data_IF_712772135510
#
_entry.id   IF_712772135510
#
_cell.length_a   1.000
_cell.length_b   1.000
_cell.length_c   1.000
_cell.angle_alpha   90.00
_cell.angle_beta   90.00
_cell.angle_gamma   90.00
#
_symmetry.space_group_name_H-M   'P 1'
#
loop_
_entity.id
_entity.type
_entity.pdbx_description
1 polymer ?
#
# COMPACT_ATOMS: atom_id res chain seq x y z
N UNK A 1 -13.76 -14.79 -4.85
CA UNK A 1 -14.68 -16.18 -4.31
C UNK A 1 -14.65 -17.96 -4.86
N UNK A 2 -13.21 -17.82 -5.60
CA UNK A 2 -12.49 -19.76 -6.02
C UNK A 2 -12.45 -19.92 -4.90
N UNK A 3 -11.10 -19.56 -3.34
CA UNK A 3 -10.66 -19.93 -2.96
C UNK A 3 -11.65 -20.60 -1.65
N UNK A 4 -12.77 -19.73 -1.22
CA UNK A 4 -13.92 -20.54 -0.07
C UNK A 4 -14.30 -21.25 -0.62
N UNK A 5 -15.01 -21.35 -2.21
CA UNK A 5 -15.58 -22.55 -2.72
C UNK A 5 -14.57 -23.78 -3.06
N UNK A 6 -13.68 -23.76 -3.40
CA UNK A 6 -12.50 -24.68 -3.55
C UNK A 6 -12.31 -25.94 -1.69
N UNK A 7 -11.96 -24.93 -1.07
CA UNK A 7 -11.87 -25.38 0.29
C UNK A 7 -13.47 -25.89 0.40
N UNK A 8 -14.29 -25.93 0.52
CA UNK A 8 -15.34 -26.10 0.85
C UNK A 8 -15.77 -27.48 -0.11
N UNK A 9 -15.30 -27.29 -1.47
CA UNK A 9 -15.11 -28.70 -2.46
C UNK A 9 -14.52 -29.66 -1.95
N UNK A 10 -13.45 -29.10 -1.32
CA UNK A 10 -12.39 -30.44 -0.40
C UNK A 10 -12.83 -31.11 0.69
N UNK A 11 -13.21 -30.13 1.09
CA UNK A 11 -14.05 -31.01 2.77
C UNK A 11 -15.21 -31.85 2.70
N UNK A 12 -15.67 -31.00 1.49
CA UNK A 12 -17.52 -31.76 0.99
C UNK A 12 -16.77 -33.25 0.62
N UNK A 13 -16.01 -33.51 -0.45
CA UNK A 13 -15.34 -34.64 -1.18
C UNK A 13 -14.63 -35.55 -0.27
N UNK A 14 -14.22 -35.02 1.18
CA UNK A 14 -13.56 -35.66 2.60
C UNK A 14 -14.72 -36.54 2.96
N UNK A 15 -15.63 -35.97 3.32
CA UNK A 15 -16.55 -36.28 4.02
C UNK A 15 -16.99 -37.49 3.10
N UNK A 16 -17.84 -36.67 1.95
CA UNK A 16 -18.04 -38.04 1.13
C UNK A 16 -17.45 -39.51 0.80
N UNK A 17 -16.24 -39.07 0.67
CA UNK A 17 -14.98 -40.08 0.76
C UNK A 17 -15.14 -41.14 1.73
N UNK A 18 -15.24 -40.94 3.01
CA UNK A 18 -15.30 -41.17 4.24
C UNK A 18 -16.60 -42.21 4.36
N UNK A 19 -17.31 -41.65 3.95
CA UNK A 19 -18.96 -41.99 4.11
C UNK A 19 -19.15 -42.95 2.85
N UNK A 20 -18.60 -43.16 1.76
CA UNK A 20 -18.68 -44.00 0.80
C UNK A 20 -17.34 -44.70 0.92
N UNK A 21 -16.36 -44.90 1.83
CA UNK A 21 -15.48 -45.86 1.71
C UNK A 21 -15.52 -47.21 1.77
N UNK A 22 -16.62 -47.87 1.95
CA UNK A 22 -16.84 -49.03 1.31
C UNK A 22 -17.06 -49.57 0.22
N UNK A 23 -17.53 -48.32 -0.81
CA UNK A 23 -18.16 -48.45 -2.28
C UNK A 23 -16.71 -48.20 -2.73
N UNK A 24 -15.94 -49.50 -3.57
CA UNK A 24 -14.89 -48.64 -4.45
C UNK A 24 -14.91 -48.29 -5.68
N UNK A 25 -15.84 -48.13 -6.63
CA UNK A 25 -16.50 -46.82 -7.63
C UNK A 25 -16.45 -45.14 -7.04
N UNK A 26 -17.50 -44.84 -5.81
CA UNK A 26 -17.83 -43.74 -5.53
C UNK A 26 -16.84 -43.59 -4.31
N UNK A 27 -15.79 -44.20 -3.48
CA UNK A 27 -14.92 -43.90 -3.08
C UNK A 27 -13.52 -43.57 -3.83
N UNK A 28 -13.38 -43.84 -4.90
CA UNK A 28 -12.26 -43.55 -6.10
C UNK A 28 -12.65 -42.08 -7.08
N UNK A 29 -13.98 -41.84 -6.89
CA UNK A 29 -14.37 -40.76 -7.37
C UNK A 29 -14.76 -39.67 -6.50
N UNK A 30 -15.09 -39.96 -4.91
CA UNK A 30 -14.63 -38.92 -4.24
C UNK A 30 -12.84 -38.70 -3.47
N UNK A 31 -12.22 -39.60 -3.57
CA UNK A 31 -10.51 -39.29 -3.15
C UNK A 31 -10.51 -38.30 -4.81
N UNK A 32 -10.93 -38.75 -5.90
CA UNK A 32 -9.90 -38.03 -7.35
C UNK A 32 -11.13 -36.32 -6.58
N UNK A 33 -11.77 -36.43 -6.68
CA UNK A 33 -12.57 -34.93 -6.68
C UNK A 33 -12.06 -34.10 -5.46
N UNK A 34 -11.69 -34.55 -4.00
CA UNK A 34 -10.83 -34.64 -3.09
C UNK A 34 -9.44 -33.43 -3.44
N UNK A 35 -8.74 -34.52 -4.31
CA UNK A 35 -7.45 -34.37 -4.44
C UNK A 35 -7.75 -32.96 -5.49
N UNK A 36 -8.50 -32.92 -6.62
CA UNK A 36 -8.54 -31.86 -7.50
C UNK A 36 -9.37 -30.59 -6.51
N UNK A 37 -9.99 -30.74 -5.89
CA UNK A 37 -10.86 -29.40 -5.06
C UNK A 37 -9.78 -29.06 -4.26
N UNK A 38 -9.04 -30.10 -3.47
CA UNK A 38 -7.26 -29.02 -2.65
C UNK A 38 -6.29 -28.64 -3.30
N UNK A 39 -6.18 -29.12 -5.10
CA UNK A 39 -5.44 -28.24 -5.76
C UNK A 39 -5.64 -27.19 -6.41
N UNK A 40 -7.21 -27.21 -6.49
CA UNK A 40 -7.73 -25.85 -6.67
C UNK A 40 -7.54 -24.58 -5.92
N UNK A 41 -7.94 -25.23 -4.66
CA UNK A 41 -7.61 -24.69 -3.36
C UNK A 41 -6.33 -24.05 -2.96
N UNK A 42 -5.28 -25.03 -3.01
CA UNK A 42 -3.94 -24.25 -3.11
C UNK A 42 -3.61 -23.39 -4.17
N UNK A 43 -4.17 -23.76 -5.72
CA UNK A 43 -3.69 -22.36 -6.85
C UNK A 43 -4.43 -21.14 -6.22
N UNK A 44 -5.83 -21.57 -5.84
CA UNK A 44 -6.41 -20.04 -5.60
C UNK A 44 -5.80 -19.01 -4.68
N UNK A 45 -4.93 -19.88 -3.33
CA UNK A 45 -4.19 -19.08 -2.33
C UNK A 45 -2.65 -18.92 -3.14
N UNK A 46 -2.09 -19.19 -3.97
CA UNK A 46 -1.10 -18.80 -4.58
C UNK A 46 -1.24 -17.47 -5.55
N UNK A 47 -2.58 -17.53 -6.64
CA UNK A 47 -2.94 -16.60 -6.87
C UNK A 47 -3.74 -15.68 -6.18
N UNK A 48 -3.88 -15.78 -5.06
CA UNK A 48 -4.28 -14.41 -4.42
C UNK A 48 -3.37 -13.39 -4.32
N UNK A 49 -3.84 -12.03 -4.42
CA UNK A 49 -3.33 -10.83 -4.18
C UNK A 49 -2.72 -10.80 -2.82
N UNK A 50 -1.76 -11.39 -2.17
CA UNK A 50 -1.42 -10.82 -1.25
C UNK A 50 -0.02 -11.55 -0.86
N UNK A 51 1.03 -11.19 0.32
CA UNK A 51 2.09 -11.61 0.93
C UNK A 51 2.50 -12.34 0.99
N UNK A 52 3.72 -13.23 0.92
CA UNK A 52 3.67 -14.40 0.67
C UNK A 52 3.81 -15.13 2.21
N UNK A 53 3.79 -13.83 3.65
CA UNK A 53 3.47 -14.69 4.61
C UNK A 53 2.26 -14.84 4.91
N UNK A 54 1.64 -14.29 4.91
CA UNK A 54 -0.25 -14.12 4.46
C UNK A 54 -0.76 -15.58 3.85
N UNK A 55 -0.35 -15.91 2.30
CA UNK A 55 -0.15 -16.89 1.85
C UNK A 55 -0.07 -18.32 2.57
N UNK A 56 1.25 -18.43 3.40
CA UNK A 56 1.57 -19.16 4.09
C UNK A 56 0.89 -19.67 5.15
N UNK A 57 0.60 -18.43 6.15
CA UNK A 57 -0.11 -18.72 7.35
C UNK A 57 -1.17 -18.95 6.85
N UNK A 58 -2.04 -18.63 6.21
CA UNK A 58 -3.90 -19.03 5.79
C UNK A 58 -3.73 -20.47 5.17
N UNK A 59 -2.34 -20.93 4.43
CA UNK A 59 -2.31 -22.30 3.66
C UNK A 59 -2.31 -23.14 5.20
N UNK A 60 -1.47 -23.31 6.04
CA UNK A 60 -1.41 -23.58 7.23
C UNK A 60 -2.32 -23.79 8.31
N UNK A 61 -3.02 -22.67 8.83
CA UNK A 61 -4.39 -22.61 9.36
C UNK A 61 -5.13 -23.28 8.57
N UNK A 62 -5.62 -23.22 7.56
CA UNK A 62 -6.46 -24.36 6.86
C UNK A 62 -6.26 -25.63 6.63
N UNK A 63 -5.29 -25.95 6.54
CA UNK A 63 -4.50 -27.77 6.42
C UNK A 63 -4.75 -27.85 7.71
N UNK A 64 -4.73 -27.19 8.78
CA UNK A 64 -5.02 -27.72 10.17
C UNK A 64 -6.08 -27.90 10.14
N UNK A 65 -7.11 -26.93 9.99
CA UNK A 65 -8.48 -27.16 10.19
C UNK A 65 -8.94 -28.58 9.09
N UNK A 66 -8.71 -28.24 8.17
CA UNK A 66 -8.76 -29.78 7.32
C UNK A 66 -8.26 -30.90 8.25
N UNK A 67 -7.47 -31.58 8.32
CA UNK A 67 -6.57 -31.91 9.42
C UNK A 67 -8.18 -32.55 10.07
N UNK A 68 -8.56 -31.35 11.23
CA UNK A 68 -9.01 -31.80 12.43
C UNK A 68 -10.28 -32.31 12.35
N UNK A 69 -10.86 -31.77 10.82
CA UNK A 69 -12.32 -32.51 10.57
C UNK A 69 -12.14 -33.65 9.50
N UNK A 70 -10.80 -33.93 9.16
CA UNK A 70 -10.42 -35.50 8.42
C UNK A 70 -10.11 -36.70 9.57
N UNK A 71 -9.57 -35.78 10.67
CA UNK A 71 -9.53 -36.92 11.88
C UNK A 71 -11.13 -37.16 13.01
N UNK A 72 -11.78 -36.21 12.39
CA UNK A 72 -13.85 -35.92 13.13
C UNK A 72 -13.74 -37.23 12.28
N UNK A 73 -13.89 -37.50 10.99
CA UNK A 73 -14.62 -38.27 9.99
C UNK A 73 -13.94 -39.69 10.20
N UNK A 74 -12.69 -39.76 10.29
CA UNK A 74 -12.19 -40.88 10.50
C UNK A 74 -12.87 -41.69 11.34
N UNK A 75 -12.76 -41.22 12.70
CA UNK A 75 -13.12 -41.49 14.02
C UNK A 75 -14.60 -42.40 14.05
N UNK A 76 -15.59 -41.36 13.39
CA UNK A 76 -17.26 -41.18 13.30
C UNK A 76 -17.09 -42.49 11.85
N UNK A 77 -16.52 -43.02 11.32
CA UNK A 77 -16.57 -43.77 9.93
C UNK A 77 -17.01 -44.66 10.29
N UNK A 78 -16.68 -45.41 11.48
CA UNK A 78 -16.73 -46.08 11.79
C UNK A 78 -18.28 -46.89 12.25
N UNK A 79 -18.97 -46.00 12.30
CA UNK A 79 -20.53 -45.73 12.29
C UNK A 79 -21.45 -44.99 11.52
N UNK A 80 -22.16 -45.30 10.36
CA UNK A 80 -22.85 -44.68 9.40
C UNK A 80 -23.50 -43.63 10.09
N UNK A 81 -24.27 -43.56 11.24
CA UNK A 81 -25.38 -42.85 11.73
C UNK A 81 -24.64 -41.84 12.51
N UNK A 82 -23.71 -42.05 13.24
CA UNK A 82 -22.89 -41.28 13.86
C UNK A 82 -21.97 -40.50 13.16
N UNK A 83 -21.67 -41.04 11.91
CA UNK A 83 -20.51 -40.06 10.41
C UNK A 83 -22.02 -38.69 10.13
N UNK A 84 -23.55 -39.60 9.57
CA UNK A 84 -24.48 -38.35 9.14
C UNK A 84 -24.78 -37.45 10.15
N UNK A 85 -24.25 -37.70 11.64
CA UNK A 85 -24.77 -36.81 12.78
C UNK A 85 -23.91 -35.85 13.02
N UNK A 86 -22.11 -36.15 12.54
CA UNK A 86 -21.18 -35.93 12.99
C UNK A 86 -20.70 -34.78 11.50
N UNK A 87 -21.10 -35.22 10.22
CA UNK A 87 -21.24 -34.34 9.45
C UNK A 87 -22.41 -32.96 9.52
N UNK A 88 -23.74 -33.00 10.38
CA UNK A 88 -24.16 -31.88 10.34
C UNK A 88 -23.66 -30.94 11.27
N UNK A 89 -22.49 -31.14 12.23
CA UNK A 89 -21.78 -30.83 13.19
C UNK A 89 -20.90 -29.94 12.43
N UNK A 90 -20.05 -30.81 12.00
CA UNK A 90 -19.07 -30.27 10.81
C UNK A 90 -19.28 -29.18 9.65
N UNK A 91 -20.79 -28.99 9.51
CA UNK A 91 -21.38 -28.18 8.79
C UNK A 91 -21.21 -26.88 9.22
N UNK A 92 -21.88 -27.05 10.97
CA UNK A 92 -22.24 -25.39 11.44
C UNK A 92 -20.71 -25.24 11.65
N UNK A 93 -19.76 -26.03 12.14
CA UNK A 93 -18.72 -25.26 12.59
C UNK A 93 -18.09 -24.51 11.75
N UNK A 94 -18.02 -25.74 10.17
CA UNK A 94 -17.36 -24.85 8.57
C UNK A 94 -18.01 -23.45 8.67
N UNK A 95 -19.70 -23.40 9.04
CA UNK A 95 -19.94 -22.03 8.91
C UNK A 95 -19.67 -21.11 9.83
N UNK A 96 -19.51 -21.55 10.92
CA UNK A 96 -18.79 -20.65 11.93
C UNK A 96 -16.63 -19.94 11.47
N UNK A 97 -16.50 -21.51 11.24
CA UNK A 97 -14.55 -20.61 10.25
C UNK A 97 -14.95 -20.27 9.29
N UNK A 98 -15.68 -20.30 8.01
CA UNK A 98 -15.82 -19.17 7.28
C UNK A 98 -16.35 -18.22 7.45
N UNK A 99 -17.17 -17.92 8.33
CA UNK A 99 -17.54 -16.35 8.38
C UNK A 99 -16.39 -15.48 9.16
N UNK A 100 -15.62 -16.49 10.29
CA UNK A 100 -14.60 -15.73 11.44
C UNK A 100 -13.43 -16.06 10.70
N UNK A 101 -13.14 -16.47 9.70
CA UNK A 101 -11.54 -16.74 9.39
C UNK A 101 -11.70 -16.35 7.89
N UNK A 102 -12.36 -17.19 6.83
CA UNK A 102 -11.92 -17.18 5.61
C UNK A 102 -12.38 -16.09 4.87
N UNK A 103 -13.31 -15.92 5.05
CA UNK A 103 -13.96 -14.98 4.68
C UNK A 103 -13.73 -13.11 4.70
N UNK A 104 -12.27 -13.47 5.54
CA UNK A 104 -11.29 -12.41 5.53
C UNK A 104 -10.10 -12.36 5.48
N UNK A 105 -9.43 -13.41 4.95
CA UNK A 105 -8.01 -14.02 4.66
C UNK A 105 -7.46 -13.04 3.58
N UNK A 106 -8.22 -12.74 3.19
CA UNK A 106 -8.13 -11.94 1.57
C UNK A 106 -8.51 -10.36 1.45
N UNK A 107 -9.32 -9.74 1.94
CA UNK A 107 -9.47 -9.28 2.35
C UNK A 107 -9.09 -7.75 2.72
N UNK A 108 -8.11 -8.13 3.41
CA UNK A 108 -6.58 -6.90 3.50
C UNK A 108 -6.34 -7.16 2.25
N UNK A 109 -6.79 -6.26 1.54
CA UNK A 109 -5.63 -5.71 0.40
C UNK A 109 -4.42 -5.41 1.28
N UNK A 110 -3.19 -5.97 1.22
CA UNK A 110 -2.09 -4.78 1.52
C UNK A 110 -1.87 -3.51 0.45
N UNK A 111 -2.98 -2.43 1.15
CA UNK A 111 -2.25 -1.71 0.69
C UNK A 111 -1.60 -1.20 2.43
N UNK A 112 -0.28 -1.44 2.04
CA UNK A 112 0.59 -0.72 2.95
C UNK A 112 0.25 0.90 2.81
N UNK A 113 -0.98 1.18 3.37
CA UNK A 113 -1.07 2.86 3.25
C UNK A 113 0.06 2.81 4.12
N UNK A 114 0.50 4.32 3.43
CA UNK A 114 1.68 4.91 4.20
C UNK A 114 0.86 5.39 5.50
N UNK A 115 1.94 5.24 6.43
CA UNK A 115 1.66 5.31 8.13
C UNK A 115 1.18 7.21 7.57
N UNK A 116 -0.01 7.81 8.73
CA UNK A 116 -0.35 9.02 8.83
C UNK A 116 0.71 9.64 9.18
N UNK A 117 1.02 10.49 9.39
CA UNK A 117 1.64 11.87 10.07
C UNK A 117 0.75 11.95 11.80
N UNK A 118 1.64 11.08 12.52
CA UNK A 118 1.38 11.22 14.05
C UNK A 118 1.01 12.32 14.54
N UNK A 119 0.66 13.68 14.01
CA UNK A 119 0.67 15.40 14.43
C UNK A 119 -0.32 15.43 12.89
N UNK A 120 -1.27 15.22 12.79
CA UNK A 120 -2.16 15.78 11.47
C UNK A 120 -2.45 14.48 10.64
N UNK A 121 -3.29 13.46 11.03
CA UNK A 121 -3.56 12.32 10.25
C UNK A 121 -4.35 12.57 9.20
N UNK A 122 -5.30 13.92 9.31
CA UNK A 122 -6.07 14.49 7.90
C UNK A 122 -6.21 15.67 7.07
N UNK A 123 -6.20 15.74 6.13
CA UNK A 123 -5.79 16.93 5.13
C UNK A 123 -7.48 17.27 5.10
N UNK A 124 -7.84 18.48 5.74
CA UNK A 124 -9.44 19.10 5.33
C UNK A 124 -8.90 20.03 4.22
N UNK A 125 -10.25 20.20 2.95
CA UNK A 125 -10.42 21.23 2.58
C UNK A 125 -11.77 21.83 2.88
N UNK A 126 -11.42 23.43 2.88
CA UNK A 126 -12.98 24.15 3.30
C UNK A 126 -12.93 24.65 2.09
N UNK A 127 -14.51 24.61 1.60
CA UNK A 127 -14.96 25.80 0.75
C UNK A 127 -14.37 27.12 1.09
N UNK A 128 -13.98 27.94 -0.04
CA UNK A 128 -13.47 29.56 -0.11
C UNK A 128 -14.29 30.08 0.90
N UNK A 129 -13.57 30.80 1.52
CA UNK A 129 -14.00 31.65 2.71
C UNK A 129 -14.61 31.07 3.82
N UNK A 130 -14.85 29.74 4.38
CA UNK A 130 -15.07 28.98 5.45
C UNK A 130 -14.12 28.68 6.42
N UNK A 131 -13.86 29.39 7.74
CA UNK A 131 -12.92 28.81 8.67
C UNK A 131 -13.71 27.55 9.24
N UNK A 132 -12.48 27.35 10.13
CA UNK A 132 -12.76 26.08 11.26
C UNK A 132 -13.86 25.85 12.10
N UNK A 133 -14.35 27.17 12.38
CA UNK A 133 -15.61 27.83 13.34
C UNK A 133 -16.40 26.78 12.50
N UNK A 134 -16.84 26.59 11.07
CA UNK A 134 -17.83 25.94 10.65
C UNK A 134 -17.67 24.26 11.15
N UNK A 135 -16.66 23.62 11.54
CA UNK A 135 -16.46 22.11 11.71
C UNK A 135 -16.31 21.93 13.63
N UNK A 136 -17.43 22.93 14.69
CA UNK A 136 -17.18 23.01 15.65
C UNK A 136 -18.06 21.69 16.34
N UNK A 137 -18.62 21.22 15.77
CA UNK A 137 -19.99 20.28 16.14
C UNK A 137 -18.67 18.94 16.20
N UNK A 138 -18.34 18.66 14.53
CA UNK A 138 -17.17 17.89 14.37
C UNK A 138 -15.93 17.25 15.34
N UNK A 139 -15.31 18.91 15.28
CA UNK A 139 -14.50 19.09 16.50
C UNK A 139 -14.20 18.70 18.19
N UNK A 140 -15.66 19.47 18.30
CA UNK A 140 -16.14 18.99 19.78
C UNK A 140 -16.42 17.27 20.01
N UNK A 141 -17.27 16.91 19.16
CA UNK A 141 -17.44 15.12 18.98
C UNK A 141 -16.07 14.15 18.91
N UNK A 142 -15.42 14.76 18.29
CA UNK A 142 -14.03 13.33 18.08
C UNK A 142 -12.76 14.05 19.06
N UNK A 143 -13.21 15.36 19.23
CA UNK A 143 -12.22 16.03 20.09
C UNK A 143 -10.81 16.58 19.10
N UNK A 144 -11.29 16.90 17.91
CA UNK A 144 -10.08 17.05 17.15
C UNK A 144 -9.30 18.39 17.30
N UNK A 145 -8.48 18.37 16.73
CA UNK A 145 -7.15 20.04 16.94
C UNK A 145 -7.08 20.39 15.47
N UNK A 146 -7.05 21.18 14.91
CA UNK A 146 -6.78 21.93 13.51
C UNK A 146 -5.70 23.15 13.34
N UNK A 147 -5.20 22.90 12.53
CA UNK A 147 -4.95 23.91 12.28
C UNK A 147 -4.48 24.06 10.83
N UNK A 148 -4.37 25.75 10.48
CA UNK A 148 -4.01 25.94 8.88
C UNK A 148 -3.06 24.95 8.30
N UNK A 149 -2.89 24.21 6.87
CA UNK A 149 -1.93 23.60 6.30
C UNK A 149 -0.98 24.23 5.41
N UNK A 150 -1.41 25.41 4.87
CA UNK A 150 -0.28 26.47 4.04
C UNK A 150 -0.93 27.73 4.32
N UNK A 151 0.14 28.66 4.47
CA UNK A 151 0.18 29.89 4.37
C UNK A 151 0.99 30.81 3.19
N UNK A 152 0.02 30.45 2.03
CA UNK A 152 0.62 30.83 0.70
C UNK A 152 1.00 32.37 1.01
N UNK A 153 2.14 33.01 -0.03
CA UNK A 153 2.45 34.02 0.24
C UNK A 153 1.70 35.28 -0.64
N UNK A 154 0.58 34.42 -2.20
CA UNK A 154 -0.22 34.89 -2.97
C UNK A 154 -1.57 34.59 -3.01
N UNK A 155 -2.22 34.59 -1.66
CA UNK A 155 -3.50 33.86 -1.64
C UNK A 155 -4.45 33.89 -2.86
N UNK A 156 -4.24 35.08 -2.88
CA UNK A 156 -5.50 35.40 -4.17
C UNK A 156 -5.23 34.99 -5.40
N UNK A 157 -3.93 34.13 -5.61
CA UNK A 157 -3.77 33.12 -6.90
C UNK A 157 -4.28 31.03 -6.50
N UNK A 158 -4.39 31.12 -5.37
CA UNK A 158 -4.61 30.15 -5.01
C UNK A 158 -5.03 29.89 -4.04
N UNK A 159 -5.93 28.36 -3.75
CA UNK A 159 -6.78 27.94 -2.57
C UNK A 159 -6.55 27.25 -1.67
N UNK A 160 -4.75 27.18 -1.62
CA UNK A 160 -3.92 26.62 -0.53
C UNK A 160 -4.34 27.12 0.88
N UNK A 161 -4.47 27.77 0.95
CA UNK A 161 -5.45 28.68 1.64
C UNK A 161 -6.08 27.77 3.04
N UNK A 162 -6.98 27.25 1.84
CA UNK A 162 -8.31 26.85 2.54
C UNK A 162 -8.20 25.43 3.05
N UNK A 163 -6.77 25.16 3.13
CA UNK A 163 -6.74 23.48 3.54
C UNK A 163 -6.51 23.40 5.24
N UNK A 164 -6.58 22.26 5.77
CA UNK A 164 -6.11 22.39 6.97
C UNK A 164 -5.69 21.01 7.39
N UNK A 165 -5.03 21.22 8.28
CA UNK A 165 -4.69 19.62 8.81
C UNK A 165 -5.30 19.59 9.79
N UNK A 166 -5.44 17.72 10.23
CA UNK A 166 -6.28 17.73 11.26
C UNK A 166 -5.77 16.67 12.20
N UNK A 167 -5.33 16.88 13.54
CA UNK A 167 -5.10 15.81 14.28
C UNK A 167 -6.07 15.26 14.89
N UNK A 168 -6.40 13.46 14.57
CA UNK A 168 -6.99 12.77 15.54
C UNK A 168 -6.29 12.38 16.68
N UNK A 169 -7.16 12.27 18.11
CA UNK A 169 -6.82 11.93 18.74
C UNK A 169 -6.40 10.33 18.97
N UNK A 170 -5.76 9.42 19.90
CA UNK A 170 -5.80 8.16 19.78
C UNK A 170 -6.70 7.50 19.90
N UNK A 171 -7.56 7.94 20.95
CA UNK A 171 -9.09 6.74 20.78
C UNK A 171 -9.71 6.80 19.78
N UNK A 172 -9.73 7.82 18.38
CA UNK A 172 -10.12 7.77 17.61
C UNK A 172 -9.31 7.25 16.19
N UNK A 173 -7.91 7.33 16.63
CA UNK A 173 -7.34 6.37 15.51
C UNK A 173 -7.94 5.48 14.77
N UNK A 174 -8.40 4.07 15.34
CA UNK A 174 -9.39 3.07 14.73
C UNK A 174 -10.52 3.48 13.96
N UNK A 175 -10.86 4.31 14.08
CA UNK A 175 -12.21 5.02 13.45
C UNK A 175 -11.85 5.78 12.94
N UNK A 176 -10.77 6.50 12.12
CA UNK A 176 -10.72 7.38 10.99
C UNK A 176 -11.11 7.43 10.12
N UNK A 177 -12.41 6.54 9.46
CA UNK A 177 -13.30 6.40 8.67
C UNK A 177 -14.74 7.02 9.10
N UNK A 178 -14.48 7.23 10.39
CA UNK A 178 -16.09 6.99 10.90
C UNK A 178 -16.10 9.05 11.33
N UNK A 179 -14.39 9.58 11.10
CA UNK A 179 -13.92 11.04 11.36
C UNK A 179 -14.05 11.22 10.10
N UNK A 180 -13.45 10.81 9.28
CA UNK A 180 -13.63 11.81 7.62
C UNK A 180 -15.07 11.04 7.24
N UNK A 181 -15.84 10.65 7.32
CA UNK A 181 -17.54 10.46 7.13
C UNK A 181 -18.08 11.65 7.54
N UNK A 182 -17.89 12.36 8.80
CA UNK A 182 -18.43 12.80 9.91
C UNK A 182 -17.88 14.66 9.21
N UNK A 183 -16.97 14.40 9.17
CA UNK A 183 -16.29 16.16 8.30
C UNK A 183 -16.98 16.27 6.56
N UNK A 184 -16.60 14.99 5.93
CA UNK A 184 -17.60 15.04 4.99
C UNK A 184 -19.16 15.32 4.60
N UNK A 185 -19.62 15.17 5.97
CA UNK A 185 -21.12 15.71 5.93
C UNK A 185 -21.29 16.84 5.78
N UNK A 186 -20.84 18.06 6.15
CA UNK A 186 -20.51 19.29 6.61
C UNK A 186 -20.75 20.09 5.04
N UNK A 187 -21.50 20.80 5.26
CA UNK A 187 -21.61 21.29 3.58
C UNK A 187 -20.58 22.34 3.11
N UNK A 188 -19.74 22.85 3.93
CA UNK A 188 -18.58 23.68 3.92
C UNK A 188 -17.35 22.94 3.69
N UNK A 189 -17.28 21.82 3.58
CA UNK A 189 -16.14 20.99 3.81
C UNK A 189 -16.23 20.28 1.97
N UNK A 190 -14.99 20.38 1.18
CA UNK A 190 -15.33 20.41 -0.03
C UNK A 190 -14.57 18.86 -0.24
N UNK A 191 -13.34 18.17 0.82
CA UNK A 191 -12.43 17.75 0.63
C UNK A 191 -11.92 16.96 1.63
N UNK A 192 -11.49 15.81 2.28
CA UNK A 192 -10.74 15.33 3.30
C UNK A 192 -10.08 14.14 2.90
N UNK A 193 -9.17 13.72 3.00
CA UNK A 193 -8.00 12.67 2.71
C UNK A 193 -7.32 12.18 4.17
N UNK A 194 -6.59 11.44 4.00
CA UNK A 194 -5.52 11.12 5.19
C UNK A 194 -4.11 11.46 4.31
N UNK A 195 -3.35 12.39 5.67
CA UNK A 195 -2.17 12.85 5.64
C UNK A 195 -0.97 11.73 5.39
N UNK A 196 -0.70 10.92 4.18
CA UNK A 196 0.35 9.80 4.37
C UNK A 196 1.86 10.13 4.48
N UNK A 197 2.20 9.80 5.18
CA UNK A 197 3.98 9.86 5.36
C UNK A 197 4.28 8.71 4.34
N UNK A 198 5.32 9.84 3.05
CA UNK A 198 5.78 8.88 1.84
C UNK A 198 7.15 8.84 2.33
N UNK A 199 8.09 7.57 2.97
CA UNK A 199 9.06 7.60 2.83
C UNK A 199 10.30 6.78 1.71
N UNK A 200 11.15 7.26 1.01
CA UNK A 200 12.04 6.52 0.38
C UNK A 200 12.95 5.96 0.85
N UNK A 201 13.51 4.44 0.62
CA UNK A 201 15.30 4.58 0.85
C UNK A 201 15.72 4.57 -0.47
N UNK A 202 17.27 4.98 0.01
CA UNK A 202 18.39 5.09 -1.27
C UNK A 202 18.44 4.12 -1.41
N UNK A 203 19.09 3.66 -2.63
CA UNK A 203 19.30 2.79 -3.63
C UNK A 203 20.53 2.60 -3.43
N UNK A 204 21.60 1.50 -3.04
CA UNK A 204 22.96 1.32 -2.93
C UNK A 204 23.34 1.72 -4.60
N UNK A 205 24.30 2.59 -4.67
CA UNK A 205 24.83 2.97 -5.72
C UNK A 205 25.44 1.50 -6.51
N UNK A 206 25.22 1.30 -7.49
CA UNK A 206 25.56 0.04 -8.35
C UNK A 206 26.85 0.78 -9.12
N UNK A 207 28.27 0.27 -9.20
CA UNK A 207 28.95 0.56 -9.83
C UNK A 207 28.73 0.05 -11.77
N UNK A 208 28.85 1.41 -12.35
CA UNK A 208 28.52 1.69 -13.86
C UNK A 208 29.76 1.47 -14.54
N UNK A 209 29.57 1.46 -15.79
CA UNK A 209 30.74 0.99 -16.78
C UNK A 209 31.48 2.31 -17.13
N UNK A 210 32.77 2.88 -17.35
CA UNK A 210 33.38 3.87 -17.34
C UNK A 210 32.99 4.28 -18.62
N UNK A 211 32.86 5.33 -19.28
CA UNK A 211 32.56 6.00 -20.59
C UNK A 211 33.98 7.09 -21.05
N UNK A 212 34.29 5.96 -22.33
CA UNK A 212 35.27 7.00 -23.24
C UNK A 212 35.12 7.74 -24.15
N UNK A 213 34.44 8.97 -23.82
CA UNK A 213 33.94 10.10 -24.58
C UNK A 213 34.05 11.51 -23.72
N UNK A 214 34.54 12.74 -24.42
CA UNK A 214 35.22 13.65 -24.08
C UNK A 214 33.42 14.55 -24.63
N UNK A 215 33.42 15.29 -23.39
CA UNK A 215 31.66 16.45 -23.39
C UNK A 215 32.25 17.62 -23.54
N UNK A 216 33.73 18.58 -23.80
CA UNK A 216 33.86 19.30 -23.48
C UNK A 216 33.96 19.88 -22.42
N UNK A 217 33.32 19.11 -21.00
CA UNK A 217 33.83 19.97 -19.38
C UNK A 217 34.95 19.60 -18.92
N UNK A 218 35.63 20.13 -18.37
CA UNK A 218 36.93 19.67 -17.37
C UNK A 218 36.46 19.39 -15.90
N UNK A 219 35.98 18.11 -15.73
CA UNK A 219 35.41 17.73 -15.13
C UNK A 219 35.93 16.22 -14.35
N UNK A 220 36.67 15.76 -13.49
CA UNK A 220 37.29 14.29 -13.18
C UNK A 220 36.34 13.41 -13.34
N UNK A 221 35.00 13.57 -12.71
CA UNK A 221 33.68 12.58 -12.31
C UNK A 221 33.56 12.42 -13.56
N UNK A 222 33.60 13.03 -15.01
CA UNK A 222 32.92 12.65 -16.51
C UNK A 222 32.53 11.26 -16.87
N UNK A 223 33.99 10.66 -16.83
CA UNK A 223 33.76 9.33 -17.20
C UNK A 223 32.64 8.13 -16.16
N UNK A 224 32.45 8.67 -15.28
CA UNK A 224 31.24 7.71 -14.51
C UNK A 224 29.68 7.98 -14.88
N UNK A 225 29.58 9.47 -15.32
CA UNK A 225 28.41 9.87 -15.90
C UNK A 225 27.92 9.43 -17.04
N UNK A 226 27.68 8.35 -17.03
CA UNK A 226 27.23 7.02 -18.56
C UNK A 226 25.65 7.46 -18.97
N UNK A 227 25.24 8.26 -18.09
CA UNK A 227 23.60 8.90 -18.42
C UNK A 227 24.08 10.12 -19.62
N UNK A 228 25.27 10.79 -19.75
CA UNK A 228 25.74 12.09 -20.45
C UNK A 228 25.91 11.63 -22.00
N UNK A 229 26.47 9.94 -22.10
CA UNK A 229 26.84 9.75 -22.88
C UNK A 229 25.47 9.40 -23.91
N UNK A 230 24.44 8.67 -23.26
CA UNK A 230 23.29 8.29 -23.01
C UNK A 230 21.86 9.12 -24.03
N UNK A 231 22.35 10.59 -23.48
CA UNK A 231 21.26 11.78 -23.54
C UNK A 231 22.18 12.57 -24.42
N UNK A 232 23.68 12.10 -24.99
CA UNK A 232 24.32 13.20 -26.14
C UNK A 232 24.60 14.19 -25.89
N UNK A 233 24.92 14.68 -24.32
CA UNK A 233 25.01 15.76 -24.29
C UNK A 233 25.96 16.77 -25.05
N UNK A 234 27.23 15.75 -25.14
CA UNK A 234 28.32 16.11 -26.36
C UNK A 234 27.52 16.93 -27.56
N UNK A 235 26.84 16.66 -28.00
CA UNK A 235 25.84 16.91 -29.15
C UNK A 235 25.44 18.35 -28.64
N UNK A 236 24.85 18.43 -27.64
CA UNK A 236 23.93 19.70 -26.94
C UNK A 236 25.01 20.63 -26.83
N UNK A 237 26.34 20.54 -26.47
CA UNK A 237 27.25 21.40 -26.44
C UNK A 237 27.82 22.12 -27.44
N UNK A 238 28.00 20.83 -28.45
CA UNK A 238 28.47 21.18 -29.80
C UNK A 238 27.76 22.07 -30.54
N UNK A 239 26.28 22.10 -30.49
CA UNK A 239 25.44 22.89 -31.05
C UNK A 239 25.05 23.79 -30.62
N UNK A 240 25.14 24.16 -29.74
CA UNK A 240 25.10 25.44 -28.41
C UNK A 240 26.50 26.60 -29.04
N UNK A 241 27.39 26.43 -28.95
CA UNK A 241 28.68 26.66 -29.46
C UNK A 241 28.70 26.67 -30.98
N UNK A 242 28.27 26.08 -31.75
CA UNK A 242 28.15 26.41 -33.51
C UNK A 242 27.53 27.37 -33.76
N UNK A 243 26.17 27.48 -32.94
CA UNK A 243 25.23 28.56 -32.99
C UNK A 243 25.27 29.83 -32.18
N UNK A 244 26.25 30.14 -31.69
CA UNK A 244 26.75 30.98 -30.95
C UNK A 244 25.07 31.01 -29.97
N UNK A 245 24.77 29.96 -29.49
CA UNK A 245 23.31 30.72 -28.27
C UNK A 245 23.85 30.77 -27.04
N UNK A 246 22.56 31.91 -26.76
CA UNK A 246 23.29 32.08 -25.43
C UNK A 246 21.53 32.00 -25.09
N UNK A 247 21.76 31.74 -23.54
CA UNK A 247 20.34 31.42 -22.78
C UNK A 247 19.45 33.46 -22.80
N UNK A 248 18.73 33.19 -23.39
CA UNK A 248 17.42 34.52 -23.33
C UNK A 248 17.02 34.21 -22.15
N UNK A 249 16.55 33.48 -21.27
CA UNK A 249 16.22 33.37 -20.28
C UNK A 249 16.29 32.36 -19.09
N UNK A 250 16.22 32.59 -18.21
CA UNK A 250 16.94 31.80 -17.03
C UNK A 250 15.36 31.13 -16.59
N UNK A 251 15.62 29.63 -15.91
CA UNK A 251 14.14 29.44 -15.49
C UNK A 251 14.96 28.85 -14.35
N UNK A 252 14.12 28.70 -13.07
CA UNK A 252 14.06 28.36 -11.63
C UNK A 252 13.45 26.71 -11.85
N UNK A 253 14.42 26.09 -11.20
CA UNK A 253 14.22 24.15 -11.02
C UNK A 253 13.73 24.01 -9.71
N UNK A 254 12.88 23.96 -9.12
CA UNK A 254 12.71 23.82 -7.92
C UNK A 254 12.56 22.07 -7.85
N UNK A 255 13.27 22.14 -6.82
CA UNK A 255 13.95 20.52 -6.11
C UNK A 255 12.93 19.86 -4.73
N UNK A 256 12.06 19.32 -4.77
CA UNK A 256 11.35 18.48 -3.62
C UNK A 256 11.99 17.50 -3.09
N UNK A 257 12.95 17.54 -2.04
CA UNK A 257 13.89 16.66 -1.47
C UNK A 257 14.45 16.67 0.18
N UNK A 258 15.18 15.58 0.29
CA UNK A 258 15.68 16.03 1.90
C UNK A 258 16.68 17.31 2.11
N UNK A 259 16.75 18.47 1.16
CA UNK A 259 17.91 19.61 1.48
C UNK A 259 18.67 19.32 -0.07
N UNK A 260 19.75 19.95 0.16
CA UNK A 260 21.02 20.34 -0.53
C UNK A 260 21.79 20.86 0.13
N UNK A 261 23.11 20.26 0.20
CA UNK A 261 24.64 21.15 0.36
C UNK A 261 24.38 22.77 -0.23
N UNK A 262 24.18 23.69 0.37
CA UNK A 262 24.45 24.96 -0.24
C UNK A 262 25.84 25.38 -0.61
N UNK A 263 26.39 25.05 0.25
CA UNK A 263 28.35 25.05 -0.18
C UNK A 263 29.01 24.43 -1.00
N UNK A 264 28.16 23.35 -2.08
CA UNK A 264 29.51 22.50 -2.58
C UNK A 264 29.60 23.09 -3.35
N UNK A 265 30.98 22.87 -4.03
CA UNK A 265 31.20 23.86 -5.07
C UNK A 265 30.48 23.90 -6.48
N UNK A 266 30.21 23.15 -7.07
CA UNK A 266 29.42 22.88 -8.47
C UNK A 266 28.14 23.67 -8.07
N UNK A 267 27.51 23.65 -6.98
CA UNK A 267 26.24 24.40 -7.27
C UNK A 267 25.91 25.30 -6.39
N UNK A 268 26.59 26.28 -5.81
CA UNK A 268 26.75 27.20 -4.90
C UNK A 268 26.39 28.56 -5.67
N UNK A 269 27.34 28.47 -7.21
CA UNK A 269 27.25 29.56 -7.97
C UNK A 269 25.70 29.43 -8.76
N UNK A 270 24.73 28.56 -8.41
CA UNK A 270 23.57 28.35 -9.12
C UNK A 270 22.70 27.95 -8.34
N UNK A 271 22.56 27.64 -6.80
CA UNK A 271 21.90 27.96 -6.03
C UNK A 271 20.85 28.59 -5.09
N UNK A 272 19.69 28.35 -5.08
CA UNK A 272 18.91 29.98 -4.50
C UNK A 272 18.09 29.32 -3.55
N UNK A 273 18.71 29.32 -2.27
CA UNK A 273 17.99 29.27 -0.77
C UNK A 273 16.66 29.85 -0.71
N UNK A 274 15.45 28.90 -0.76
CA UNK A 274 14.18 29.31 -0.10
C UNK A 274 14.00 29.72 1.23
N UNK A 275 14.71 28.39 1.82
CA UNK A 275 14.97 28.81 3.56
C UNK A 275 15.90 27.97 3.82
N UNK A 276 16.45 28.26 4.91
CA UNK A 276 17.63 28.20 5.37
C UNK A 276 18.32 26.57 6.25
N UNK A 277 16.87 26.19 6.76
CA UNK A 277 16.39 24.83 6.61
C UNK A 277 16.59 23.79 5.83
N UNK A 278 16.59 23.87 3.89
CA UNK A 278 17.17 23.64 3.60
C UNK A 278 18.31 23.47 3.00
N UNK A 279 19.13 24.41 3.17
CA UNK A 279 20.62 24.95 2.92
C UNK A 279 21.65 23.58 3.33
N UNK A 280 21.19 22.65 3.75
CA UNK A 280 22.06 21.23 4.53
C UNK A 280 21.37 20.21 3.88
N UNK A 281 21.88 19.15 3.59
CA UNK A 281 21.70 18.10 3.35
C UNK A 281 21.80 17.24 4.37
N UNK A 282 21.17 16.85 5.37
CA UNK A 282 21.52 15.75 6.24
C UNK A 282 21.51 14.48 5.96
N UNK A 283 21.04 13.84 4.89
CA UNK A 283 21.24 12.39 3.96
C UNK A 283 22.09 12.43 3.10
N UNK A 284 22.54 13.15 2.53
CA UNK A 284 23.84 13.21 1.73
C UNK A 284 24.53 14.33 1.32
#
# INVERSE_FOLDING_TARGET
>A
MIYPLAFTGALASLALWFLYRTNDAKSKLFQSSFFGALGLYVLSVLLADASLGIKLGTLFRDLMAMAVFGMAFQLLAAHRRWLILGSTVAIAAFGWYYKSNMAHSFSQRISEQPANDASGELLVELAEGSGEETLATVKRKYKLKMERAFSPAFPETTELDDYFVVDVPPNYANRLDEVIRALQAVSTVDWVEPNEVVSVTPEPARQLPVINKKFGIDDPGLEHLWGFEAMEVDKLFEYMESQELKPKRKAMIAILDTGIDAKHEDIKGNYHSTKTVYDNDPKG
#
